data_IF_293322194047
#
_entry.id   IF_293322194047
#
_cell.length_a   1.000
_cell.length_b   1.000
_cell.length_c   1.000
_cell.angle_alpha   90.00
_cell.angle_beta   90.00
_cell.angle_gamma   90.00
#
_symmetry.space_group_name_H-M   'P 1'
#
loop_
_entity.id
_entity.type
_entity.pdbx_description
1 polymer ?
#
# COMPACT_ATOMS: atom_id res chain seq x y z
N UNK A 1 40.00 3.92 44.49
CA UNK A 1 39.46 2.70 45.32
C UNK A 1 37.77 1.82 45.10
N UNK A 2 37.75 0.53 44.84
CA UNK A 2 37.00 -0.28 45.36
C UNK A 2 35.13 0.67 45.08
N UNK A 3 34.57 -0.09 43.95
CA UNK A 3 33.89 -1.58 43.63
C UNK A 3 32.55 -1.70 45.06
N UNK A 4 31.54 -1.97 44.30
CA UNK A 4 30.81 -3.03 44.65
C UNK A 4 29.09 -2.99 43.80
N UNK A 5 28.47 -3.55 42.51
CA UNK A 5 27.87 -4.66 42.54
C UNK A 5 26.84 -4.75 43.92
N UNK A 6 25.29 -5.35 43.51
CA UNK A 6 24.38 -5.78 42.73
C UNK A 6 23.00 -5.19 42.80
N UNK A 7 21.88 -5.50 42.62
CA UNK A 7 21.25 -6.80 42.55
C UNK A 7 19.78 -6.15 41.63
N UNK A 8 19.52 -7.61 40.29
CA UNK A 8 18.38 -7.70 39.87
C UNK A 8 17.21 -7.65 41.09
N UNK A 9 15.90 -7.30 40.63
CA UNK A 9 14.67 -8.04 40.77
C UNK A 9 13.85 -8.09 39.38
N UNK A 10 13.50 -8.82 39.41
CA UNK A 10 11.94 -9.56 38.54
C UNK A 10 10.86 -9.06 38.49
N UNK A 11 10.19 -8.58 37.40
CA UNK A 11 8.78 -8.36 37.81
C UNK A 11 7.92 -8.48 36.01
N UNK A 12 7.41 -9.55 36.04
CA UNK A 12 6.63 -10.11 34.93
C UNK A 12 4.69 -9.50 35.50
N UNK A 13 4.53 -9.06 34.76
CA UNK A 13 2.67 -9.29 34.77
C UNK A 13 1.86 -8.65 33.03
N UNK A 14 1.10 -9.51 33.12
CA UNK A 14 1.17 -10.01 31.53
C UNK A 14 -0.26 -9.11 30.85
N UNK A 15 -0.46 -9.37 29.92
CA UNK A 15 -1.15 -8.28 28.62
C UNK A 15 -2.74 -8.42 28.74
N UNK A 16 -3.31 -7.66 27.78
CA UNK A 16 -4.68 -7.70 27.33
C UNK A 16 -4.34 -6.23 26.65
N UNK A 17 -4.72 -5.61 25.27
CA UNK A 17 -5.18 -6.43 23.95
C UNK A 17 -5.29 -5.47 22.98
N UNK A 18 -5.86 -5.99 21.70
CA UNK A 18 -6.09 -5.56 20.74
C UNK A 18 -4.70 -5.17 19.84
N UNK A 19 -5.34 -5.60 18.58
CA UNK A 19 -4.14 -4.85 16.73
C UNK A 19 -3.19 -6.12 16.81
N UNK A 20 -3.54 -7.15 16.04
CA UNK A 20 -3.12 -7.76 15.24
C UNK A 20 -2.44 -6.59 13.91
N UNK A 21 -1.21 -6.52 14.77
CA UNK A 21 -0.64 -5.95 13.36
C UNK A 21 0.56 -7.28 12.80
N UNK A 22 0.38 -7.44 11.76
CA UNK A 22 1.12 -8.03 11.08
C UNK A 22 2.58 -7.71 11.18
N UNK A 23 3.52 -7.82 11.79
CA UNK A 23 4.51 -7.73 11.73
C UNK A 23 5.43 -8.21 10.45
N UNK A 24 5.42 -7.34 9.29
CA UNK A 24 5.98 -8.47 7.64
C UNK A 24 7.18 -8.58 8.52
N UNK A 25 7.93 -10.08 8.10
CA UNK A 25 9.23 -9.96 8.61
C UNK A 25 9.94 -9.52 7.52
N UNK A 26 10.57 -8.50 7.74
CA UNK A 26 12.06 -8.08 6.93
C UNK A 26 13.06 -9.27 6.77
N UNK A 27 12.75 -9.99 5.76
CA UNK A 27 14.00 -10.90 5.65
C UNK A 27 15.29 -9.47 5.12
N UNK A 28 16.59 -9.40 6.08
CA UNK A 28 17.72 -9.01 5.59
C UNK A 28 18.82 -9.40 5.12
N UNK A 29 18.35 -10.20 3.80
CA UNK A 29 18.92 -10.77 2.97
C UNK A 29 20.34 -9.99 3.16
N UNK A 30 21.41 -10.76 3.58
CA UNK A 30 23.00 -11.12 3.35
C UNK A 30 22.95 -11.27 2.05
N UNK A 31 24.53 -10.39 1.91
CA UNK A 31 24.94 -10.12 0.23
C UNK A 31 25.18 -11.50 -0.19
N UNK A 32 24.92 -11.83 -1.11
CA UNK A 32 26.37 -12.71 -2.54
C UNK A 32 25.81 -12.02 -3.88
N UNK A 33 26.89 -12.29 -4.37
CA UNK A 33 27.19 -11.46 -5.44
C UNK A 33 26.88 -12.12 -6.79
N UNK A 34 26.43 -12.41 -7.90
CA UNK A 34 26.97 -12.44 -9.27
C UNK A 34 25.42 -11.72 -10.02
N UNK A 35 26.21 -11.21 -11.27
CA UNK A 35 26.02 -10.65 -12.58
C UNK A 35 25.41 -9.29 -12.87
N UNK A 36 26.22 -8.59 -13.92
CA UNK A 36 26.35 -7.67 -14.84
C UNK A 36 26.77 -6.52 -14.75
N UNK A 37 27.08 -5.44 -15.96
CA UNK A 37 27.60 -4.57 -15.80
C UNK A 37 26.56 -3.84 -16.57
N UNK A 38 25.21 -3.65 -17.07
CA UNK A 38 24.17 -3.25 -16.84
C UNK A 38 23.19 -4.33 -15.66
N UNK A 39 23.98 -4.67 -14.67
CA UNK A 39 24.01 -5.67 -13.97
C UNK A 39 24.55 -5.14 -12.38
N UNK A 40 25.39 -3.87 -11.88
CA UNK A 40 25.20 -3.69 -11.03
C UNK A 40 24.25 -3.62 -9.85
N UNK A 41 24.52 -5.06 -9.66
CA UNK A 41 23.15 -4.98 -8.46
C UNK A 41 22.28 -4.32 -7.64
N UNK A 42 21.02 -3.91 -7.74
CA UNK A 42 20.09 -2.71 -7.29
C UNK A 42 20.35 -2.70 -5.72
N UNK A 43 21.55 -1.84 -5.43
CA UNK A 43 22.50 -1.07 -4.17
C UNK A 43 23.91 -1.74 -3.88
N UNK A 44 24.61 -1.63 -5.09
CA UNK A 44 25.97 -1.95 -5.14
C UNK A 44 26.77 -0.81 -5.08
N UNK A 45 27.74 -0.68 -4.80
CA UNK A 45 28.41 0.58 -4.39
C UNK A 45 28.22 1.37 -6.04
N UNK A 46 28.47 1.00 -6.80
CA UNK A 46 28.72 1.37 -8.35
C UNK A 46 27.62 2.12 -8.78
N UNK A 47 26.38 0.92 -8.55
CA UNK A 47 24.58 1.56 -8.28
C UNK A 47 24.61 2.94 -7.51
N UNK A 48 25.15 2.71 -6.16
CA UNK A 48 24.79 3.72 -4.98
C UNK A 48 25.34 4.89 -5.95
N UNK A 49 26.90 5.33 -6.43
CA UNK A 49 27.60 5.92 -7.13
C UNK A 49 26.70 6.67 -8.32
N UNK A 50 26.15 5.65 -9.44
CA UNK A 50 25.73 6.23 -10.65
C UNK A 50 24.40 6.89 -10.48
N UNK A 51 23.41 6.28 -9.05
CA UNK A 51 22.35 6.39 -9.12
C UNK A 51 22.27 7.80 -8.33
N UNK A 52 23.54 8.23 -7.24
CA UNK A 52 23.66 9.72 -6.64
C UNK A 52 23.88 10.77 -8.01
N UNK A 53 24.44 10.17 -8.89
CA UNK A 53 24.13 11.24 -10.24
C UNK A 53 23.19 11.72 -11.10
N UNK A 54 22.82 11.05 -10.39
CA UNK A 54 21.02 11.64 -11.27
C UNK A 54 20.45 12.67 -11.34
N UNK A 55 19.89 13.40 -11.98
CA UNK A 55 19.52 14.74 -11.60
C UNK A 55 18.08 14.88 -10.80
N UNK A 56 16.57 13.66 -10.72
CA UNK A 56 15.94 13.84 -9.99
C UNK A 56 16.70 13.45 -8.47
N UNK A 57 17.86 12.21 -8.29
CA UNK A 57 18.54 11.81 -6.98
C UNK A 57 19.28 13.30 -6.40
N UNK A 58 19.62 13.86 -7.31
CA UNK A 58 20.57 15.04 -6.68
C UNK A 58 19.36 16.04 -6.23
N UNK A 59 18.52 16.18 -6.84
CA UNK A 59 17.69 17.39 -6.01
C UNK A 59 16.68 16.53 -4.80
N UNK A 60 16.25 15.27 -4.50
CA UNK A 60 16.40 14.52 -3.37
C UNK A 60 17.46 15.06 -2.33
N UNK A 61 18.62 15.40 -2.66
CA UNK A 61 19.78 15.19 -1.74
C UNK A 61 19.69 16.60 -1.57
N UNK A 62 19.45 17.79 -2.12
CA UNK A 62 19.36 19.21 -1.77
C UNK A 62 18.54 19.20 -0.78
N UNK A 63 16.68 18.87 -1.22
CA UNK A 63 16.19 19.01 -0.28
C UNK A 63 16.56 17.89 1.23
N UNK A 64 16.99 17.36 1.27
CA UNK A 64 17.56 16.34 2.57
C UNK A 64 18.93 17.22 3.00
N UNK A 65 19.55 17.24 2.26
CA UNK A 65 20.86 18.26 3.43
C UNK A 65 20.33 20.03 3.37
N UNK A 66 19.66 20.79 2.93
CA UNK A 66 19.38 21.82 2.57
C UNK A 66 20.30 22.70 2.25
N UNK A 67 21.48 22.19 1.52
CA UNK A 67 22.19 23.01 0.95
C UNK A 67 22.54 22.80 -0.51
N UNK A 68 23.66 23.40 -1.18
CA UNK A 68 24.24 22.87 -2.84
C UNK A 68 25.07 22.07 -2.61
N UNK A 69 25.56 21.55 -1.94
CA UNK A 69 26.59 20.42 -1.89
C UNK A 69 25.86 19.23 -1.36
N UNK A 70 25.08 18.21 -2.94
CA UNK A 70 24.76 17.31 -2.31
C UNK A 70 26.27 16.11 -2.59
N UNK A 71 27.23 16.40 -2.46
CA UNK A 71 27.98 15.01 -2.74
C UNK A 71 27.91 14.24 -1.68
N UNK A 72 28.08 14.68 -0.19
CA UNK A 72 28.06 13.76 0.88
C UNK A 72 26.58 13.85 1.50
N UNK A 73 25.84 12.77 1.69
CA UNK A 73 24.02 12.49 2.41
C UNK A 73 25.30 13.13 4.00
N UNK A 74 23.84 13.65 4.65
CA UNK A 74 24.50 13.98 6.18
C UNK A 74 24.54 12.40 7.08
N UNK A 75 25.37 12.64 8.15
CA UNK A 75 25.96 11.15 8.92
C UNK A 75 23.90 10.24 9.64
N UNK A 76 23.15 11.58 9.64
CA UNK A 76 21.93 10.95 10.31
C UNK A 76 20.82 10.38 8.83
N UNK A 77 21.81 10.08 7.81
CA UNK A 77 20.92 9.55 6.65
C UNK A 77 21.60 8.06 6.56
N UNK A 78 20.96 7.42 5.81
CA UNK A 78 21.39 6.23 5.36
C UNK A 78 20.73 6.20 3.71
N UNK A 79 21.73 5.91 2.62
CA UNK A 79 21.36 5.37 1.36
C UNK A 79 20.58 4.45 1.50
N UNK A 80 19.58 3.87 0.23
CA UNK A 80 18.70 3.27 0.43
C UNK A 80 18.25 2.39 -0.80
N UNK A 81 19.07 1.45 -1.29
CA UNK A 81 18.29 0.40 -2.72
C UNK A 81 17.16 -0.21 -1.92
N UNK A 82 16.11 0.44 -2.55
CA UNK A 82 14.81 -0.09 -2.69
C UNK A 82 13.99 -1.23 -3.91
N UNK A 83 13.96 -2.27 -3.76
CA UNK A 83 13.05 -3.46 -5.17
C UNK A 83 11.66 -3.55 -4.48
N UNK A 84 10.74 -3.09 -5.37
CA UNK A 84 9.39 -3.73 -5.23
C UNK A 84 9.52 -5.11 -6.10
N UNK A 85 9.02 -6.04 -5.22
CA UNK A 85 9.05 -6.99 -6.35
C UNK A 85 6.86 -7.70 -6.27
N UNK A 86 6.66 -8.36 -7.53
CA UNK A 86 5.25 -8.52 -7.63
C UNK A 86 5.04 -9.60 -7.99
N UNK A 87 5.32 -10.93 -6.91
CA UNK A 87 4.98 -12.43 -6.94
C UNK A 87 4.37 -12.91 -8.28
N UNK A 88 2.90 -12.08 -8.69
CA UNK A 88 2.11 -12.59 -9.58
C UNK A 88 2.60 -11.79 -10.56
N UNK A 89 3.50 -11.07 -11.05
CA UNK A 89 3.77 -10.33 -12.14
C UNK A 89 2.63 -8.59 -11.42
N UNK A 90 3.58 -7.91 -12.47
CA UNK A 90 3.12 -6.33 -12.21
C UNK A 90 1.43 -6.37 -12.34
N UNK A 91 0.63 -6.19 -11.47
CA UNK A 91 -0.34 -5.90 -11.39
C UNK A 91 -1.61 -5.03 -11.87
N UNK A 92 -0.58 -3.95 -12.08
CA UNK A 92 -1.12 -2.37 -12.60
C UNK A 92 -1.23 -2.20 -14.34
N UNK A 93 -1.96 -1.77 -14.83
CA UNK A 93 -2.95 -1.40 -16.31
C UNK A 93 -1.80 -1.26 -17.05
N UNK A 94 -1.72 -1.94 -17.95
CA UNK A 94 -0.87 -1.61 -19.08
C UNK A 94 1.11 -1.64 -18.72
N UNK A 95 1.14 -2.53 -17.65
CA UNK A 95 2.26 -2.65 -16.99
C UNK A 95 2.55 -1.37 -16.51
N UNK A 96 2.30 -0.05 -16.36
CA UNK A 96 2.41 1.46 -15.76
C UNK A 96 2.66 1.05 -14.67
N UNK A 97 3.78 1.39 -13.32
CA UNK A 97 3.78 1.28 -12.36
C UNK A 97 3.11 2.90 -11.79
N UNK A 98 2.12 3.16 -10.62
CA UNK A 98 1.80 4.66 -10.12
C UNK A 98 3.16 5.03 -9.63
N UNK A 99 3.34 6.29 -9.43
CA UNK A 99 4.32 7.01 -8.62
C UNK A 99 4.09 6.45 -6.96
N UNK A 100 5.28 5.86 -6.88
CA UNK A 100 6.01 6.05 -5.45
C UNK A 100 6.31 7.10 -4.64
N UNK A 101 5.90 7.08 -3.37
CA UNK A 101 5.60 8.23 -2.69
C UNK A 101 6.20 7.40 -1.08
N UNK A 102 6.92 8.07 -0.43
CA UNK A 102 7.61 7.36 0.71
C UNK A 102 7.43 8.67 1.52
N UNK A 103 6.83 8.64 2.74
CA UNK A 103 6.52 9.27 4.07
C UNK A 103 7.35 9.11 5.22
N UNK A 104 8.24 9.88 5.57
CA UNK A 104 8.37 9.42 7.05
C UNK A 104 6.63 9.85 8.46
N UNK A 105 6.94 8.00 9.17
CA UNK A 105 5.74 8.58 10.28
C UNK A 105 5.91 10.15 11.33
N UNK A 106 6.95 10.06 11.77
CA UNK A 106 7.38 11.51 12.06
C UNK A 106 7.67 12.61 11.66
N UNK A 107 6.42 13.51 10.70
CA UNK A 107 7.45 14.67 10.01
C UNK A 107 8.10 15.74 10.87
N UNK A 108 7.91 15.19 11.72
CA UNK A 108 8.49 16.47 12.73
C UNK A 108 10.43 16.00 12.53
N UNK A 109 10.29 14.45 12.26
CA UNK A 109 11.70 14.21 12.41
C UNK A 109 12.53 14.31 11.18
N UNK A 110 11.65 14.22 10.08
CA UNK A 110 11.91 14.50 8.53
C UNK A 110 10.59 14.57 7.80
N UNK A 111 11.07 15.88 7.31
CA UNK A 111 8.89 16.51 6.66
C UNK A 111 9.39 16.41 5.06
N UNK A 112 10.83 15.45 4.91
CA UNK A 112 10.85 15.49 3.34
C UNK A 112 9.99 14.11 2.81
N UNK A 113 9.14 14.38 2.04
CA UNK A 113 8.73 13.55 0.88
C UNK A 113 9.34 13.12 -0.08
N UNK A 114 9.68 12.06 -0.25
CA UNK A 114 10.31 10.93 -1.36
C UNK A 114 9.26 10.45 -2.55
N UNK A 115 9.30 10.86 -3.67
CA UNK A 115 9.29 10.48 -4.87
C UNK A 115 10.08 10.04 -5.92
N UNK A 116 11.02 8.74 -5.50
CA UNK A 116 11.69 8.44 -5.98
C UNK A 116 11.22 7.97 -7.51
N UNK A 117 12.23 7.63 -8.84
CA UNK A 117 11.77 7.12 -9.73
C UNK A 117 12.01 5.69 -9.91
N UNK A 118 10.81 4.98 -10.06
CA UNK A 118 11.02 3.11 -10.07
C UNK A 118 11.03 2.69 -10.95
N UNK A 119 12.20 1.62 -11.42
CA UNK A 119 12.36 1.34 -12.48
C UNK A 119 11.21 0.34 -13.39
N UNK A 120 11.78 -0.24 -14.53
CA UNK A 120 10.78 -1.45 -14.89
C UNK A 120 10.88 -2.78 -14.11
N UNK A 121 12.13 -2.77 -13.60
CA UNK A 121 12.16 -3.95 -12.29
C UNK A 121 11.76 -3.88 -11.24
N UNK A 122 11.31 -2.35 -10.74
CA UNK A 122 10.79 -2.56 -9.79
C UNK A 122 11.67 -1.89 -8.63
N UNK A 123 13.15 -1.37 -9.07
CA UNK A 123 14.43 -0.99 -8.33
C UNK A 123 14.26 0.81 -8.26
N UNK A 124 14.58 1.24 -7.06
CA UNK A 124 14.30 2.54 -6.55
C UNK A 124 15.45 3.29 -5.84
N UNK A 125 16.19 4.43 -5.86
CA UNK A 125 16.65 4.45 -4.65
C UNK A 125 16.10 5.73 -4.13
N UNK A 126 16.51 5.95 -2.79
CA UNK A 126 16.04 7.16 -1.91
C UNK A 126 17.08 6.93 -0.96
N UNK A 127 16.90 7.96 0.19
CA UNK A 127 17.57 8.11 1.11
C UNK A 127 17.06 8.47 2.74
N UNK A 128 17.22 7.58 3.57
CA UNK A 128 16.29 7.51 4.78
C UNK A 128 16.78 8.10 6.33
N UNK A 129 16.22 9.17 6.73
CA UNK A 129 16.81 9.25 8.21
C UNK A 129 16.51 8.17 8.89
N UNK A 130 17.47 8.23 9.63
CA UNK A 130 18.55 7.23 10.80
C UNK A 130 17.14 7.38 12.25
N UNK A 131 16.77 6.01 12.67
CA UNK A 131 15.57 5.97 13.70
C UNK A 131 14.60 6.22 13.74
N UNK A 132 14.01 6.44 12.53
CA UNK A 132 12.95 6.86 11.91
C UNK A 132 12.27 5.38 11.36
N UNK A 133 10.54 5.49 11.28
CA UNK A 133 10.17 4.65 10.33
C UNK A 133 9.06 5.62 9.14
N UNK A 134 9.32 4.73 7.63
CA UNK A 134 8.45 5.06 7.03
C UNK A 134 7.65 4.14 6.58
N UNK A 135 6.14 5.11 5.73
CA UNK A 135 5.50 4.26 4.93
C UNK A 135 5.52 4.52 3.10
N UNK A 136 5.88 3.61 2.77
CA UNK A 136 5.34 3.30 1.05
C UNK A 136 4.22 3.33 0.55
N UNK A 137 3.58 4.51 0.04
CA UNK A 137 2.30 4.71 -1.21
C UNK A 137 2.90 4.28 -2.86
N UNK A 138 1.29 3.81 -3.29
CA UNK A 138 1.30 4.49 -4.68
C UNK A 138 0.37 5.26 -4.31
N UNK A 139 0.84 6.84 -5.58
CA UNK A 139 -0.06 7.53 -5.66
C UNK A 139 -0.52 8.08 -7.17
N UNK A 140 -1.78 7.76 -6.86
CA UNK A 140 -2.57 7.26 -8.37
C UNK A 140 -2.72 8.99 -8.82
N UNK A 141 -3.01 9.13 -9.91
CA UNK A 141 -3.45 10.23 -11.21
C UNK A 141 -4.47 11.04 -10.57
N UNK A 142 -5.41 10.57 -9.30
CA UNK A 142 -6.81 11.42 -8.72
C UNK A 142 -6.11 11.88 -7.53
N UNK A 143 -4.85 11.56 -7.02
CA UNK A 143 -4.80 12.01 -5.74
C UNK A 143 -4.93 11.08 -4.52
N UNK A 144 -5.52 9.61 -5.15
CA UNK A 144 -6.08 8.50 -4.55
C UNK A 144 -4.57 8.28 -3.92
N UNK A 145 -4.15 7.36 -2.55
CA UNK A 145 -3.18 6.50 -2.09
C UNK A 145 -3.19 5.84 -1.30
N UNK A 146 -2.75 4.54 -1.91
CA UNK A 146 -2.42 3.75 -1.03
C UNK A 146 -1.58 3.20 -0.39
N UNK A 147 -1.30 2.50 0.51
CA UNK A 147 -0.15 2.37 1.70
C UNK A 147 -0.16 0.74 1.43
N UNK A 148 1.74 0.52 0.21
CA UNK A 148 1.52 -0.60 0.46
C UNK A 148 2.60 -1.73 1.24
N UNK A 149 3.22 -0.75 2.01
CA UNK A 149 4.19 -1.40 2.83
C UNK A 149 4.99 -0.29 3.62
N UNK A 150 5.47 -0.56 4.90
CA UNK A 150 6.71 0.11 5.36
C UNK A 150 7.85 -0.62 5.80
N UNK A 151 8.96 0.45 6.42
CA UNK A 151 10.37 0.18 6.95
C UNK A 151 10.34 1.08 7.88
N UNK A 152 11.55 0.21 8.76
CA UNK A 152 12.18 0.68 10.08
C UNK A 152 13.36 1.16 9.67
N UNK A 153 14.22 1.81 9.85
CA UNK A 153 15.58 2.35 9.49
C UNK A 153 16.20 2.50 11.43
N UNK A 154 16.50 1.76 11.63
CA UNK A 154 17.66 1.89 12.84
C UNK A 154 18.58 2.71 12.91
N UNK A 155 18.76 3.35 14.03
CA UNK A 155 19.63 4.58 14.80
C UNK A 155 20.57 4.73 13.84
N UNK A 156 21.59 3.12 13.87
CA UNK A 156 22.67 2.46 13.69
C UNK A 156 23.07 1.60 12.87
N UNK A 157 24.33 1.90 12.01
CA UNK A 157 24.00 0.82 11.29
C UNK A 157 25.16 1.27 9.88
N UNK A 158 24.44 0.45 9.08
CA UNK A 158 26.14 1.11 7.43
C UNK A 158 25.50 2.34 6.91
N UNK A 159 25.80 2.72 6.15
CA UNK A 159 26.05 4.28 5.50
C UNK A 159 24.84 3.66 4.26
N UNK A 160 24.97 2.68 3.62
CA UNK A 160 24.07 2.11 2.82
C UNK A 160 23.43 0.76 3.14
N UNK A 161 21.93 0.55 2.59
CA UNK A 161 21.30 -0.51 2.90
C UNK A 161 20.70 -0.60 1.66
N UNK A 162 20.06 -1.97 1.98
CA UNK A 162 18.83 -2.55 0.73
C UNK A 162 18.33 -2.97 1.18
N UNK A 163 16.65 -2.90 0.49
CA UNK A 163 15.73 -3.47 1.27
C UNK A 163 14.45 -4.43 -0.12
N UNK A 164 13.69 -5.16 0.28
CA UNK A 164 12.57 -5.82 -0.90
C UNK A 164 11.53 -5.48 -0.27
N UNK A 165 10.42 -5.23 -1.01
CA UNK A 165 9.14 -5.46 -0.42
C UNK A 165 8.23 -5.87 -1.81
N UNK A 166 7.05 -6.61 -1.29
CA UNK A 166 6.80 -7.44 -2.19
C UNK A 166 5.10 -6.89 -1.84
N UNK A 167 4.84 -6.79 -2.72
CA UNK A 167 3.57 -6.63 -3.32
C UNK A 167 2.51 -7.28 -3.99
N UNK A 168 1.69 -7.18 -3.01
CA UNK A 168 0.74 -8.31 -3.15
C UNK A 168 -0.84 -7.17 -3.42
N UNK A 169 -1.74 -7.56 -4.22
CA UNK A 169 -3.07 -6.81 -4.65
C UNK A 169 -4.25 -7.19 -2.96
N UNK A 170 -4.63 -6.94 -2.76
CA UNK A 170 -5.30 -7.39 -1.79
C UNK A 170 -6.56 -7.90 -2.49
N UNK A 171 -6.64 -8.94 -2.47
CA UNK A 171 -7.96 -9.93 -2.53
C UNK A 171 -8.08 -11.02 -3.91
N UNK A 172 -6.40 -11.24 -4.26
CA UNK A 172 -6.55 -12.15 -5.57
C UNK A 172 -6.12 -13.16 -4.33
N UNK A 173 -7.88 -13.96 -4.14
CA UNK A 173 -7.41 -15.44 -3.80
C UNK A 173 -7.78 -16.16 -4.73
N UNK A 174 -6.83 -16.63 -5.40
CA UNK A 174 -6.30 -18.04 -5.67
C UNK A 174 -8.01 -18.79 -5.80
N UNK A 175 -9.08 -18.59 -6.71
CA UNK A 175 -9.96 -19.76 -6.67
C UNK A 175 -9.84 -20.63 -7.52
N UNK A 176 -9.59 -21.81 -6.54
CA UNK A 176 -9.63 -23.17 -6.78
C UNK A 176 -10.67 -23.69 -7.31
N UNK A 177 -11.07 -24.02 -8.62
CA UNK A 177 -12.63 -24.24 -8.82
C UNK A 177 -13.55 -25.56 -8.03
N UNK A 178 -14.49 -25.49 -8.17
CA UNK A 178 -15.21 -25.54 -7.32
C UNK A 178 -16.06 -26.89 -7.15
N UNK A 179 -16.29 -27.79 -5.48
CA UNK A 179 -17.07 -28.47 -5.32
C UNK A 179 -18.99 -28.30 -5.11
N UNK A 180 -19.55 -29.34 -5.39
CA UNK A 180 -20.76 -28.65 -5.46
C UNK A 180 -22.02 -29.00 -4.24
N UNK A 181 -22.63 -27.90 -4.51
CA UNK A 181 -23.76 -27.55 -3.34
C UNK A 181 -23.96 -28.82 -2.27
N UNK A 182 -24.49 -28.24 -1.09
CA UNK A 182 -25.30 -28.41 -0.13
C UNK A 182 -26.13 -27.41 0.23
N UNK A 183 -27.19 -27.68 -0.11
CA UNK A 183 -28.58 -27.05 0.33
C UNK A 183 -28.40 -26.61 2.40
N UNK A 184 -28.99 -26.22 2.51
CA UNK A 184 -30.35 -25.82 3.98
C UNK A 184 -30.55 -24.26 4.32
N UNK A 185 -31.73 -23.99 3.84
CA UNK A 185 -32.92 -23.77 4.85
C UNK A 185 -32.24 -22.51 5.61
N UNK A 186 -33.10 -21.02 5.34
CA UNK A 186 -33.26 -20.27 6.82
C UNK A 186 -34.19 -20.68 7.90
N UNK A 187 -33.98 -20.26 8.91
CA UNK A 187 -35.24 -19.03 9.46
C UNK A 187 -34.38 -17.99 9.66
N UNK A 188 -35.37 -16.36 9.52
CA UNK A 188 -36.32 -16.00 9.74
C UNK A 188 -36.89 -15.56 11.08
N UNK A 189 -36.69 -13.74 11.19
CA UNK A 189 -36.60 -12.69 12.09
C UNK A 189 -37.33 -11.52 11.47
N UNK A 190 -38.33 -11.56 11.96
CA UNK A 190 -39.51 -10.06 11.79
C UNK A 190 -39.36 -9.02 12.66
N UNK A 191 -38.84 -7.94 12.27
CA UNK A 191 -38.89 -6.82 13.09
C UNK A 191 -39.83 -5.46 12.16
N UNK A 192 -41.32 -4.75 12.61
CA UNK A 192 -40.86 -4.08 11.65
C UNK A 192 -40.90 -2.46 11.94
N UNK A 193 -40.22 -1.90 10.56
CA UNK A 193 -39.91 -0.59 10.68
C UNK A 193 -40.37 -0.03 9.13
N UNK A 194 -41.09 0.63 9.37
CA UNK A 194 -41.53 1.29 7.84
C UNK A 194 -40.71 1.52 6.55
N UNK A 195 -41.34 0.78 5.69
CA UNK A 195 -40.37 1.12 4.50
C UNK A 195 -40.06 2.10 4.12
N UNK A 196 -38.48 2.20 4.22
CA UNK A 196 -37.60 3.02 3.07
C UNK A 196 -37.65 2.12 2.06
N UNK A 197 -38.69 2.56 0.84
CA UNK A 197 -38.56 1.46 -0.58
C UNK A 197 -37.30 0.86 -0.75
N UNK A 198 -36.90 -0.54 -0.67
CA UNK A 198 -36.00 -1.35 0.03
C UNK A 198 -35.74 -1.54 -2.18
N UNK A 199 -34.88 -0.97 -2.65
CA UNK A 199 -33.85 -0.87 -4.01
C UNK A 199 -33.92 -2.13 -4.42
N UNK A 200 -34.55 -1.85 -5.61
CA UNK A 200 -34.66 -3.99 -6.34
C UNK A 200 -32.84 -4.04 -6.17
N UNK A 201 -33.08 -5.59 -5.83
CA UNK A 201 -31.82 -5.82 -6.00
C UNK A 201 -30.42 -5.10 -4.99
N UNK A 202 -30.70 -5.01 -3.83
CA UNK A 202 -29.22 -4.23 -3.10
C UNK A 202 -27.83 -5.34 -3.19
N UNK A 203 -27.97 -6.08 -3.11
CA UNK A 203 -27.09 -7.04 -3.32
C UNK A 203 -26.10 -7.55 -4.61
N UNK A 204 -26.86 -6.72 -5.78
CA UNK A 204 -26.22 -6.80 -6.88
C UNK A 204 -26.14 -5.64 -7.53
N UNK A 205 -24.24 -5.32 -7.97
CA UNK A 205 -23.85 -3.96 -8.93
C UNK A 205 -24.29 -4.64 -10.43
N UNK A 206 -24.90 -3.49 -10.53
CA UNK A 206 -25.24 -3.16 -11.82
C UNK A 206 -23.99 -2.75 -13.18
N UNK A 207 -23.23 -3.93 -13.58
CA UNK A 207 -22.15 -3.87 -14.04
C UNK A 207 -22.54 -3.72 -15.26
N UNK A 208 -23.77 -3.21 -16.28
CA UNK A 208 -23.93 -3.36 -17.56
C UNK A 208 -23.61 -2.10 -18.55
N UNK A 209 -23.09 -1.09 -17.88
CA UNK A 209 -22.20 -0.13 -18.28
C UNK A 209 -20.61 -0.31 -18.14
N UNK A 210 -20.15 -0.62 -17.49
CA UNK A 210 -18.74 -1.32 -16.80
C UNK A 210 -18.33 -2.32 -17.87
N UNK A 211 -17.04 -2.08 -18.28
CA UNK A 211 -16.58 -2.67 -19.23
C UNK A 211 -16.03 -4.25 -18.97
N UNK A 212 -16.15 -5.17 -19.64
CA UNK A 212 -15.89 -6.60 -19.07
C UNK A 212 -14.56 -6.79 -18.84
N UNK A 213 -13.04 -6.24 -18.89
CA UNK A 213 -11.92 -5.75 -18.58
C UNK A 213 -11.58 -4.37 -17.95
N UNK A 214 -11.52 -4.24 -16.78
CA UNK A 214 -10.84 -2.75 -16.64
C UNK A 214 -9.99 -2.01 -17.84
N UNK A 215 -10.16 -1.32 -18.46
CA UNK A 215 -9.44 -1.02 -19.32
C UNK A 215 -8.28 0.29 -18.82
N UNK A 216 -8.88 0.72 -17.67
CA UNK A 216 -8.20 2.40 -17.09
C UNK A 216 -8.37 1.52 -15.70
N UNK A 217 -7.13 2.31 -14.98
CA UNK A 217 -7.21 2.27 -13.15
C UNK A 217 -8.27 2.48 -12.52
N UNK A 218 -8.92 3.90 -13.21
CA UNK A 218 -10.63 4.06 -12.07
C UNK A 218 -11.31 2.76 -12.27
N UNK A 219 -11.63 2.00 -13.62
CA UNK A 219 -12.17 0.65 -13.41
C UNK A 219 -11.55 -0.63 -12.80
N UNK A 220 -10.33 -0.29 -12.72
CA UNK A 220 -9.67 -1.50 -11.99
C UNK A 220 -10.28 -1.10 -10.48
N UNK A 221 -10.33 -0.12 -9.67
CA UNK A 221 -11.04 0.43 -7.96
C UNK A 221 -12.14 0.07 -7.98
N UNK A 222 -12.84 0.31 -8.97
CA UNK A 222 -14.36 -0.32 -8.56
C UNK A 222 -14.36 -1.51 -8.53
N UNK A 223 -14.29 -2.24 -9.73
CA UNK A 223 -13.62 -3.63 -9.93
C UNK A 223 -13.38 -4.48 -8.77
N UNK A 224 -12.34 -3.73 -8.28
CA UNK A 224 -11.39 -4.22 -6.56
C UNK A 224 -12.81 -4.19 -5.55
N UNK A 225 -13.51 -2.85 -5.49
CA UNK A 225 -14.18 -2.68 -4.46
C UNK A 225 -15.52 -3.68 -4.17
N UNK A 226 -15.85 -3.81 -5.79
CA UNK A 226 -17.17 -4.74 -5.51
C UNK A 226 -16.74 -5.91 -5.39
N UNK A 227 -15.68 -6.72 -6.08
CA UNK A 227 -15.21 -7.94 -5.71
C UNK A 227 -14.68 -8.46 -3.57
N UNK A 228 -14.15 -7.11 -3.36
CA UNK A 228 -13.95 -7.10 -1.73
C UNK A 228 -15.60 -6.82 -1.21
N UNK A 229 -16.48 -6.30 -1.30
CA UNK A 229 -17.23 -6.10 -0.31
C UNK A 229 -18.57 -7.10 0.05
N UNK A 230 -17.64 -7.90 1.18
CA UNK A 230 -18.54 -8.91 1.96
C UNK A 230 -19.12 -8.40 2.96
N UNK A 231 -19.04 -7.06 3.25
CA UNK A 231 -19.65 -6.21 4.60
C UNK A 231 -20.73 -4.92 4.01
N UNK A 232 -21.82 -5.14 4.80
CA UNK A 232 -22.60 -3.37 4.57
C UNK A 232 -21.49 -2.53 4.71
N UNK A 233 -20.98 -2.09 4.90
CA UNK A 233 -19.68 -1.12 5.09
C UNK A 233 -19.03 -1.16 3.68
N UNK A 234 -18.84 -2.28 3.40
CA UNK A 234 -17.47 -2.31 2.07
C UNK A 234 -18.53 -2.53 0.83
N UNK A 235 -20.01 -2.96 0.87
CA UNK A 235 -20.90 -2.62 -0.28
C UNK A 235 -21.29 -1.29 -0.17
N UNK A 236 -21.69 -0.74 0.85
CA UNK A 236 -21.87 0.53 0.90
C UNK A 236 -20.92 1.50 -0.04
N UNK A 237 -19.78 1.16 0.14
CA UNK A 237 -18.12 2.03 -0.30
C UNK A 237 -18.42 1.50 -2.10
N UNK A 238 -18.31 -0.03 -2.05
CA UNK A 238 -18.22 -0.36 -3.43
C UNK A 238 -19.61 0.49 -4.40
N UNK A 239 -20.55 0.18 -3.85
CA UNK A 239 -22.18 1.23 -4.69
C UNK A 239 -21.44 2.29 -5.24
N UNK A 240 -21.35 3.35 -4.10
CA UNK A 240 -21.12 4.73 -4.06
C UNK A 240 -19.65 5.08 -4.88
N UNK A 241 -18.40 4.16 -5.20
CA UNK A 241 -17.34 4.10 -6.38
C UNK A 241 -18.46 3.83 -7.38
N UNK A 242 -19.04 2.61 -7.62
CA UNK A 242 -19.49 2.60 -8.92
C UNK A 242 -20.92 3.66 -9.35
N UNK A 243 -21.28 4.09 -8.64
CA UNK A 243 -22.47 5.44 -8.94
C UNK A 243 -21.44 6.77 -9.59
N UNK A 244 -20.14 6.80 -8.87
CA UNK A 244 -18.95 7.88 -8.89
C UNK A 244 -18.60 7.83 -10.77
N UNK A 245 -18.92 6.16 -10.70
CA UNK A 245 -18.10 5.86 -12.64
C UNK A 245 -19.08 6.00 -13.70
N UNK A 246 -20.41 5.86 -13.00
CA UNK A 246 -21.60 6.24 -13.95
C UNK A 246 -21.79 7.39 -14.44
N UNK A 247 -21.87 8.50 -12.93
CA UNK A 247 -22.15 10.18 -13.03
C UNK A 247 -20.72 10.53 -14.13
N UNK A 248 -19.58 10.15 -14.19
CA UNK A 248 -18.59 10.59 -14.88
C UNK A 248 -18.66 10.24 -16.75
N UNK A 249 -19.07 9.04 -16.79
CA UNK A 249 -19.33 8.60 -18.14
C UNK A 249 -20.98 9.55 -18.62
N UNK A 250 -21.60 9.67 -18.07
CA UNK A 250 -22.65 10.66 -17.98
C UNK A 250 -24.19 9.83 -18.03
N UNK A 251 -24.07 8.57 -16.91
CA UNK A 251 -24.82 8.02 -16.89
C UNK A 251 -25.65 8.00 -15.52
N UNK A 252 -26.74 9.00 -15.64
CA UNK A 252 -27.24 9.63 -14.64
C UNK A 252 -28.02 8.68 -14.09
N UNK A 253 -28.93 8.37 -14.82
CA UNK A 253 -29.71 6.95 -14.42
C UNK A 253 -29.31 5.85 -13.89
N UNK A 254 -28.33 5.07 -13.67
CA UNK A 254 -27.17 4.29 -13.36
C UNK A 254 -26.71 4.38 -11.96
N UNK A 255 -26.24 5.91 -12.33
CA UNK A 255 -25.76 6.18 -10.84
C UNK A 255 -26.04 6.55 -9.93
N UNK A 256 -27.88 6.73 -10.19
CA UNK A 256 -28.65 7.43 -8.63
C UNK A 256 -29.10 5.86 -8.19
N UNK A 257 -29.63 4.90 -9.43
CA UNK A 257 -29.38 3.67 -8.84
C UNK A 257 -28.61 2.63 -7.70
N UNK A 258 -27.10 3.17 -8.01
CA UNK A 258 -25.92 2.61 -7.48
C UNK A 258 -25.98 3.80 -6.13
N UNK A 259 -26.20 4.73 -6.32
CA UNK A 259 -26.61 5.66 -4.96
C UNK A 259 -27.53 5.06 -3.29
N UNK A 260 -28.64 4.74 -4.42
CA UNK A 260 -30.00 4.40 -3.23
C UNK A 260 -29.45 3.52 -3.03
N UNK A 261 -28.37 2.32 -3.74
CA UNK A 261 -28.45 1.08 -3.24
C UNK A 261 -27.11 1.36 -2.13
N UNK A 262 -26.29 2.11 -2.17
CA UNK A 262 -25.06 2.61 -1.17
C UNK A 262 -25.75 2.91 -0.15
N UNK A 263 -26.69 3.99 -0.08
CA UNK A 263 -27.28 4.99 1.07
C UNK A 263 -27.97 3.52 1.63
N UNK A 264 -29.11 2.43 0.98
CA UNK A 264 -29.70 1.38 1.82
C UNK A 264 -28.81 0.31 2.58
N UNK A 265 -27.25 0.46 2.15
CA UNK A 265 -26.08 -0.70 3.12
C UNK A 265 -25.48 0.08 3.71
N UNK A 266 -25.33 2.04 3.83
CA UNK A 266 -25.09 2.32 5.02
C UNK A 266 -25.82 2.44 6.22
N UNK A 267 -27.24 2.30 5.53
CA UNK A 267 -28.20 2.21 6.85
C UNK A 267 -28.68 1.17 7.67
N UNK A 268 -27.67 -0.41 6.96
CA UNK A 268 -27.61 -1.32 7.74
C UNK A 268 -26.21 -1.46 8.60
N UNK A 269 -25.61 -0.67 8.78
CA UNK A 269 -24.35 -0.85 9.52
C UNK A 269 -24.87 -0.16 10.71
N UNK A 270 -25.85 -0.05 11.23
CA UNK A 270 -26.40 0.49 12.97
C UNK A 270 -27.23 -0.74 13.09
#
# INVERSE_FOLDING_TARGET
MRSHWASMLLGIVIATGAGALTAERLVAADVNSTNGIYGGYVGSDKWFAEMRNTAANQALMRSLTGRRDTRRLPADYVEFAGQIVFPEGNPFPKKRLPDLRIKCRNEKADSVERAPFVDKDGGFYTAFKRGQSYDLYWMYYFGSREKFGSIVIPAKGPARRRGVFEYRVKGVVHREDPRPAGEDKAPGGTTTAKPAEIPANVDVFDLSGFPPQPTDFEEQLVLDAIQSATTPALKAEAHEKLARYYEKKGDTERARSERAKAEYWSTVQE
#
